data_IF_125174587027
#
_entry.id   IF_125174587027
#
_cell.length_a   1.000
_cell.length_b   1.000
_cell.length_c   1.000
_cell.angle_alpha   90.00
_cell.angle_beta   90.00
_cell.angle_gamma   90.00
#
_symmetry.space_group_name_H-M   'P 1'
#
loop_
_entity.id
_entity.type
_entity.pdbx_description
1 polymer ?
#
# COMPACT_ATOMS: atom_id res chain seq x y z
N UNK A 1 5.34 -0.55 -24.52
CA UNK A 1 6.61 -0.01 -23.95
C UNK A 1 7.84 -1.24 -23.46
N UNK A 2 7.43 -2.40 -23.39
CA UNK A 2 8.25 -3.58 -23.41
C UNK A 2 8.84 -3.71 -24.62
N UNK A 3 8.02 -3.89 -25.52
CA UNK A 3 8.79 -4.35 -26.64
C UNK A 3 10.04 -3.13 -27.56
N UNK A 4 9.64 -1.98 -27.32
CA UNK A 4 11.22 -0.86 -27.63
C UNK A 4 12.09 -1.18 -27.15
N UNK A 5 12.33 -2.02 -25.85
CA UNK A 5 13.61 -2.15 -25.24
C UNK A 5 14.09 -3.40 -25.91
N UNK A 6 13.51 -4.18 -26.21
CA UNK A 6 13.89 -5.50 -27.25
C UNK A 6 14.30 -5.36 -28.77
N UNK A 7 13.53 -3.96 -28.56
CA UNK A 7 14.35 -3.89 -30.46
C UNK A 7 15.82 -3.52 -30.75
N UNK A 8 15.97 -4.17 -31.59
CA UNK A 8 17.40 -4.16 -31.74
C UNK A 8 18.21 -2.38 -32.46
N UNK A 9 16.73 -2.18 -33.31
CA UNK A 9 17.03 -1.04 -34.44
C UNK A 9 17.07 0.47 -33.19
N UNK A 10 17.94 1.34 -33.66
CA UNK A 10 18.59 1.71 -34.66
C UNK A 10 20.45 1.21 -34.80
N UNK A 11 20.36 1.03 -33.17
CA UNK A 11 21.91 1.29 -33.25
C UNK A 11 22.77 -0.56 -32.56
N UNK A 12 21.47 -1.65 -32.41
CA UNK A 12 22.20 -3.03 -31.80
C UNK A 12 21.77 -4.50 -32.81
N UNK A 13 22.68 -5.05 -32.50
CA UNK A 13 22.62 -6.43 -32.98
C UNK A 13 23.31 -7.56 -32.37
N UNK A 14 23.59 -8.70 -32.90
CA UNK A 14 23.94 -9.96 -32.44
C UNK A 14 25.26 -9.85 -32.63
N UNK A 15 26.36 -8.80 -33.57
CA UNK A 15 27.35 -8.78 -34.15
C UNK A 15 27.56 -7.69 -34.00
N UNK A 16 28.88 -7.05 -33.44
CA UNK A 16 29.37 -5.49 -33.56
C UNK A 16 29.91 -5.59 -31.84
N UNK A 17 30.34 -3.92 -31.85
CA UNK A 17 31.09 -3.85 -30.48
C UNK A 17 30.18 -3.93 -29.02
N UNK A 18 30.99 -4.50 -27.96
CA UNK A 18 30.38 -4.19 -26.78
C UNK A 18 30.51 -3.21 -26.62
N UNK A 19 29.93 -2.63 -25.45
CA UNK A 19 29.43 -1.03 -25.09
C UNK A 19 30.84 -0.54 -24.24
N UNK A 20 32.31 -1.51 -23.62
CA UNK A 20 33.11 -1.34 -23.44
C UNK A 20 34.31 -0.93 -24.61
N UNK A 21 33.76 -1.85 -25.42
CA UNK A 21 34.48 -1.81 -26.84
C UNK A 21 34.71 -0.71 -27.41
N UNK A 22 33.44 -0.06 -27.61
CA UNK A 22 32.80 1.24 -28.08
C UNK A 22 33.16 2.26 -27.19
N UNK A 23 33.20 2.14 -26.30
CA UNK A 23 34.09 3.10 -25.17
C UNK A 23 35.24 3.47 -25.25
N UNK A 24 36.34 2.11 -25.35
CA UNK A 24 37.82 2.18 -25.57
C UNK A 24 37.98 2.86 -27.02
N UNK A 25 36.86 2.73 -28.07
CA UNK A 25 37.39 3.07 -29.53
C UNK A 25 36.83 4.66 -29.21
N UNK A 26 35.53 5.32 -28.74
CA UNK A 26 35.40 6.55 -28.10
C UNK A 26 36.81 7.48 -27.41
N UNK A 27 37.27 6.66 -26.74
CA UNK A 27 38.68 7.18 -26.07
C UNK A 27 39.97 7.24 -27.17
N UNK A 28 40.49 6.34 -28.10
CA UNK A 28 40.77 6.29 -29.14
C UNK A 28 41.28 7.50 -30.09
N UNK A 29 39.83 7.94 -30.05
CA UNK A 29 38.94 8.76 -31.27
C UNK A 29 39.99 9.99 -29.99
N UNK A 30 39.50 10.18 -28.78
CA UNK A 30 39.70 11.66 -28.34
C UNK A 30 41.44 11.81 -28.07
N UNK A 31 42.16 10.80 -28.39
CA UNK A 31 43.90 10.67 -28.35
C UNK A 31 43.90 11.14 -29.86
N UNK A 32 43.57 10.43 -30.65
CA UNK A 32 44.19 10.72 -32.33
C UNK A 32 43.77 12.20 -32.77
N UNK A 33 42.47 12.72 -32.13
CA UNK A 33 41.63 13.69 -32.28
C UNK A 33 42.87 15.12 -32.46
N UNK A 34 43.02 15.23 -30.82
CA UNK A 34 43.60 16.27 -30.66
C UNK A 34 44.67 16.85 -31.51
N UNK A 35 45.89 15.66 -31.74
CA UNK A 35 47.04 16.75 -32.37
C UNK A 35 46.25 16.97 -33.41
N UNK A 36 45.76 16.66 -34.31
CA UNK A 36 44.94 16.99 -35.69
C UNK A 36 44.31 18.09 -35.36
N UNK A 37 43.78 18.27 -34.69
CA UNK A 37 43.14 19.70 -34.20
C UNK A 37 43.76 21.05 -33.99
N UNK A 38 44.94 19.89 -32.96
CA UNK A 38 45.92 21.55 -32.41
C UNK A 38 46.92 22.01 -33.92
N UNK A 39 47.34 20.68 -34.44
CA UNK A 39 47.69 21.34 -35.96
C UNK A 39 47.12 22.39 -37.16
N UNK A 40 46.03 21.52 -37.14
CA UNK A 40 45.21 22.46 -37.87
C UNK A 40 44.50 23.92 -37.04
N UNK A 41 44.22 24.19 -35.85
CA UNK A 41 44.36 24.95 -35.36
C UNK A 41 45.54 26.23 -35.18
N UNK A 42 46.61 26.04 -35.21
CA UNK A 42 47.95 26.58 -35.27
C UNK A 42 48.22 27.26 -36.39
N UNK A 43 48.06 26.96 -37.32
CA UNK A 43 48.34 27.72 -39.13
C UNK A 43 48.80 29.13 -38.64
N UNK A 44 50.33 29.03 -38.98
CA UNK A 44 50.68 30.18 -38.95
C UNK A 44 51.35 30.09 -40.85
N UNK A 45 51.03 32.10 -40.77
CA UNK A 45 50.92 32.34 -42.25
C UNK A 45 52.25 33.07 -42.89
N UNK A 46 53.10 33.37 -41.88
CA UNK A 46 54.63 33.89 -42.25
C UNK A 46 55.48 33.05 -41.49
N UNK A 47 56.88 32.46 -41.43
CA UNK A 47 58.09 32.69 -41.28
C UNK A 47 58.68 33.99 -40.56
N UNK A 48 59.38 34.10 -39.77
CA UNK A 48 60.83 35.20 -39.96
C UNK A 48 62.27 34.52 -39.80
N UNK A 49 63.01 35.32 -39.77
CA UNK A 49 64.64 35.08 -39.85
C UNK A 49 65.43 36.33 -39.94
N UNK A 50 66.12 36.40 -39.16
CA UNK A 50 67.56 37.40 -38.46
C UNK A 50 68.82 36.75 -39.39
N UNK A 51 69.89 37.16 -40.43
CA UNK A 51 70.78 37.73 -41.17
C UNK A 51 70.73 35.72 -41.68
N UNK A 52 69.53 34.93 -42.14
CA UNK A 52 69.30 33.75 -43.03
C UNK A 52 69.13 32.62 -41.22
N UNK A 53 69.47 32.86 -40.08
CA UNK A 53 68.99 31.77 -38.99
C UNK A 53 67.46 32.31 -38.79
N UNK A 54 66.55 31.17 -38.64
CA UNK A 54 65.26 31.18 -38.20
C UNK A 54 65.12 31.51 -37.16
N UNK A 55 63.68 32.54 -36.70
CA UNK A 55 63.37 33.20 -34.87
C UNK A 55 62.10 32.28 -34.91
N UNK A 56 61.70 31.58 -35.72
CA UNK A 56 60.68 30.77 -35.32
C UNK A 56 60.90 29.31 -36.44
N UNK A 57 59.91 28.17 -36.02
CA UNK A 57 59.98 27.03 -36.24
C UNK A 57 58.20 26.95 -37.19
N UNK A 58 58.16 27.66 -37.53
CA UNK A 58 56.33 27.74 -38.15
C UNK A 58 56.67 27.21 -39.30
N UNK A 59 55.98 25.25 -39.47
CA UNK A 59 56.37 24.54 -40.87
C UNK A 59 54.87 24.62 -41.69
N UNK A 60 54.20 24.81 -42.06
CA UNK A 60 53.28 24.82 -43.45
C UNK A 60 52.80 23.27 -43.07
N UNK A 61 51.50 23.64 -42.86
CA UNK A 61 50.90 22.39 -42.60
C UNK A 61 50.18 22.03 -44.05
N UNK A 62 50.45 20.76 -44.68
CA UNK A 62 50.23 20.19 -45.78
C UNK A 62 48.63 19.25 -45.37
N UNK A 63 47.89 19.06 -46.74
CA UNK A 63 46.70 18.62 -46.80
C UNK A 63 45.75 18.79 -45.15
N UNK A 64 45.15 20.54 -45.25
CA UNK A 64 44.17 21.07 -44.10
C UNK A 64 42.79 20.51 -44.49
N UNK A 65 42.58 20.11 -45.93
CA UNK A 65 41.34 19.60 -46.05
C UNK A 65 40.86 18.07 -45.93
N UNK A 66 42.01 17.21 -46.29
CA UNK A 66 41.90 16.04 -45.75
C UNK A 66 41.90 15.67 -43.95
N UNK A 67 42.82 16.60 -43.05
CA UNK A 67 42.31 16.59 -41.83
C UNK A 67 41.63 17.10 -41.51
N UNK A 68 40.72 18.33 -41.51
CA UNK A 68 39.52 18.48 -41.16
C UNK A 68 38.52 17.46 -41.67
N UNK A 69 38.55 16.70 -42.92
CA UNK A 69 37.83 15.48 -43.20
C UNK A 69 38.07 14.35 -42.12
N UNK A 70 38.99 14.15 -41.54
CA UNK A 70 39.49 13.27 -40.84
C UNK A 70 38.88 13.28 -39.55
N UNK A 71 38.74 14.61 -38.83
CA UNK A 71 38.32 15.62 -37.51
C UNK A 71 37.17 15.07 -37.81
N UNK A 72 36.21 15.35 -38.91
CA UNK A 72 34.74 15.68 -38.88
C UNK A 72 34.30 13.87 -39.02
N UNK A 73 34.81 13.30 -39.45
CA UNK A 73 34.86 11.58 -39.07
C UNK A 73 35.05 11.05 -38.05
N UNK A 74 36.02 11.54 -37.45
CA UNK A 74 36.41 10.78 -36.00
C UNK A 74 35.19 11.31 -35.17
N UNK A 75 34.70 12.90 -34.88
CA UNK A 75 33.61 13.11 -34.24
C UNK A 75 32.30 12.75 -34.65
N UNK A 76 32.15 12.11 -35.69
CA UNK A 76 30.83 11.42 -36.50
C UNK A 76 30.65 10.15 -35.79
N UNK A 77 31.97 9.12 -35.51
CA UNK A 77 31.80 8.33 -35.46
C UNK A 77 31.82 7.82 -33.21
N UNK A 78 32.34 9.05 -33.29
CA UNK A 78 32.15 9.12 -31.35
C UNK A 78 30.77 9.61 -31.16
N UNK A 79 30.15 10.60 -31.81
CA UNK A 79 28.94 10.71 -31.56
C UNK A 79 27.73 9.77 -31.82
N UNK A 80 28.28 8.55 -33.09
CA UNK A 80 27.35 7.38 -33.32
C UNK A 80 27.41 6.77 -31.93
N UNK A 81 28.55 6.16 -31.25
CA UNK A 81 28.97 5.12 -30.55
C UNK A 81 28.51 5.57 -29.23
N UNK A 82 28.64 6.83 -28.84
CA UNK A 82 28.54 7.40 -27.31
C UNK A 82 26.44 7.26 -27.41
N UNK A 83 25.81 8.06 -28.61
CA UNK A 83 24.53 7.67 -28.81
C UNK A 83 24.15 6.22 -28.72
N UNK A 84 24.53 5.38 -28.80
CA UNK A 84 24.08 4.00 -29.22
C UNK A 84 24.53 3.48 -27.47
N UNK A 85 25.91 3.81 -26.90
CA UNK A 85 26.29 3.40 -25.65
C UNK A 85 24.96 3.98 -24.31
N UNK A 86 24.67 5.28 -24.69
CA UNK A 86 23.79 6.31 -23.81
C UNK A 86 22.20 5.40 -23.80
N UNK A 87 21.84 5.03 -25.25
CA UNK A 87 20.50 4.30 -25.18
C UNK A 87 20.58 2.92 -24.75
N UNK A 88 21.12 1.81 -24.74
CA UNK A 88 21.50 1.32 -24.10
C UNK A 88 21.40 0.83 -22.39
N UNK A 89 22.16 1.99 -21.58
CA UNK A 89 21.97 2.30 -20.38
C UNK A 89 20.91 2.70 -20.06
N UNK A 90 20.09 3.46 -20.98
CA UNK A 90 18.58 3.88 -20.39
C UNK A 90 18.03 2.69 -20.58
N UNK A 91 17.92 2.37 -21.68
CA UNK A 91 16.90 0.59 -21.32
C UNK A 91 17.14 -0.27 -20.37
N UNK A 92 18.78 -0.17 -19.93
CA UNK A 92 18.92 -1.05 -18.56
C UNK A 92 18.41 -0.44 -17.73
N UNK A 93 18.04 0.74 -17.34
CA UNK A 93 18.11 2.04 -16.36
C UNK A 93 16.32 1.33 -16.11
N UNK A 94 15.43 1.52 -17.37
CA UNK A 94 14.24 1.09 -16.89
C UNK A 94 13.31 -0.18 -16.72
N UNK A 95 14.80 -1.19 -17.14
CA UNK A 95 14.28 -2.64 -16.75
C UNK A 95 14.93 -2.43 -15.02
N UNK A 96 16.01 -2.10 -14.49
CA UNK A 96 16.28 -1.74 -13.35
C UNK A 96 15.23 -1.60 -12.13
N UNK A 97 14.44 -0.40 -13.30
CA UNK A 97 13.02 0.84 -12.17
C UNK A 97 12.14 0.05 -12.34
N UNK A 98 11.62 -1.32 -12.99
CA UNK A 98 10.96 -2.13 -13.26
C UNK A 98 10.99 -3.29 -12.25
N UNK A 99 12.39 -3.73 -12.28
CA UNK A 99 12.52 -4.74 -11.19
C UNK A 99 12.51 -3.93 -9.75
N UNK A 100 13.15 -3.27 -9.30
CA UNK A 100 12.23 -2.49 -8.11
C UNK A 100 11.15 -1.82 -7.78
N UNK A 101 10.39 -2.18 -8.45
CA UNK A 101 8.80 -1.98 -8.35
C UNK A 101 8.29 -2.85 -8.42
N UNK A 102 8.93 -4.16 -8.64
CA UNK A 102 8.08 -5.19 -9.21
C UNK A 102 6.95 -5.72 -7.64
N UNK A 103 7.53 -5.96 -6.82
CA UNK A 103 6.97 -5.94 -5.48
C UNK A 103 5.16 -4.99 -5.35
N UNK A 104 5.47 -3.76 -5.66
CA UNK A 104 4.30 -2.62 -5.80
C UNK A 104 3.60 -2.46 -6.97
N UNK A 105 4.10 -3.00 -7.77
CA UNK A 105 2.93 -3.37 -9.06
C UNK A 105 2.16 -4.86 -8.85
N UNK A 106 2.88 -5.93 -8.50
CA UNK A 106 2.16 -7.33 -7.97
C UNK A 106 1.55 -6.84 -7.33
N UNK A 107 1.30 -6.16 -5.70
CA UNK A 107 0.68 -5.93 -4.72
C UNK A 107 -0.92 -4.69 -5.49
N UNK A 108 -0.76 -4.47 -6.32
CA UNK A 108 -1.58 -3.35 -6.77
C UNK A 108 -3.00 -4.20 -8.20
N UNK A 109 -2.21 -5.26 -8.63
CA UNK A 109 -2.96 -6.19 -9.77
C UNK A 109 -3.60 -7.08 -8.89
N UNK A 110 -3.19 -7.52 -7.47
CA UNK A 110 -3.91 -8.55 -7.04
C UNK A 110 -4.78 -7.50 -6.00
N UNK A 111 -6.03 -8.18 -6.25
CA UNK A 111 -7.61 -7.95 -5.89
C UNK A 111 -7.34 -7.97 -4.14
N UNK A 112 -7.99 -6.80 -3.85
CA UNK A 112 -7.75 -6.90 -2.29
C UNK A 112 -8.28 -7.46 -1.58
N UNK A 113 -8.68 -7.55 -0.19
CA UNK A 113 -9.24 -8.66 0.33
C UNK A 113 -10.17 -7.54 0.59
N UNK A 114 -11.71 -8.48 1.01
CA UNK A 114 -13.52 -7.43 0.88
C UNK A 114 -13.26 -7.27 2.70
N UNK A 115 -12.58 -6.34 3.08
CA UNK A 115 -13.04 -6.61 4.73
C UNK A 115 -14.54 -5.66 4.70
N UNK A 116 -15.42 -5.62 3.67
CA UNK A 116 -16.44 -5.03 4.40
C UNK A 116 -17.42 -6.43 4.40
N UNK A 117 -17.31 -7.75 3.46
CA UNK A 117 -17.87 -8.31 3.84
C UNK A 117 -16.83 -9.48 4.96
N UNK A 118 -15.52 -9.41 5.32
CA UNK A 118 -15.08 -9.92 6.40
C UNK A 118 -15.91 -9.15 7.68
N UNK A 119 -16.18 -7.78 8.20
CA UNK A 119 -15.96 -7.29 9.20
C UNK A 119 -17.79 -7.36 9.63
N UNK A 120 -18.62 -8.22 8.69
CA UNK A 120 -20.32 -8.58 8.90
C UNK A 120 -19.95 -10.62 9.44
N UNK A 121 -19.03 -10.34 9.39
CA UNK A 121 -18.71 -12.36 10.25
C UNK A 121 -18.77 -11.81 11.71
N UNK A 122 -17.78 -10.19 12.26
CA UNK A 122 -17.51 -10.25 13.68
C UNK A 122 -18.62 -9.16 14.50
N UNK A 123 -19.44 -8.77 13.25
CA UNK A 123 -20.38 -7.31 13.87
C UNK A 123 -21.78 -8.31 14.37
N UNK A 124 -21.78 -9.15 15.15
CA UNK A 124 -22.60 -10.11 15.48
C UNK A 124 -23.92 -9.23 16.74
N UNK A 125 -25.20 -9.54 16.62
CA UNK A 125 -25.80 -8.15 17.89
C UNK A 125 -26.48 -9.96 18.13
N UNK A 126 -27.56 -9.12 19.71
CA UNK A 126 -28.13 -10.14 20.42
C UNK A 126 -29.27 -10.93 19.25
N UNK A 127 -29.77 -9.94 18.75
CA UNK A 127 -30.74 -10.44 18.01
C UNK A 127 -30.45 -11.53 17.33
N UNK A 128 -29.01 -11.67 16.40
CA UNK A 128 -28.36 -12.55 15.73
C UNK A 128 -28.13 -13.92 16.32
N UNK A 129 -27.59 -13.48 17.39
CA UNK A 129 -27.77 -14.67 18.76
C UNK A 129 -28.96 -15.54 18.64
N UNK A 130 -30.06 -14.89 19.42
CA UNK A 130 -31.24 -15.12 19.48
C UNK A 130 -32.15 -15.99 18.16
N UNK A 131 -31.91 -16.09 17.26
CA UNK A 131 -31.81 -16.53 16.21
C UNK A 131 -31.06 -17.69 15.75
N UNK A 132 -30.52 -18.10 16.48
CA UNK A 132 -29.40 -19.85 17.11
C UNK A 132 -30.04 -20.21 17.22
N UNK A 133 -31.42 -20.09 18.82
CA UNK A 133 -31.88 -20.53 20.06
C UNK A 133 -33.38 -21.22 19.54
N UNK A 134 -33.55 -22.06 20.05
CA UNK A 134 -34.89 -22.76 20.08
C UNK A 134 -35.89 -21.70 20.48
N UNK A 135 -37.54 -21.73 19.61
CA UNK A 135 -37.62 -21.21 20.20
C UNK A 135 -38.42 -20.95 21.70
N UNK A 136 -38.35 -22.24 22.22
CA UNK A 136 -38.33 -22.17 23.93
C UNK A 136 -37.64 -20.90 24.65
N UNK A 137 -36.88 -21.04 24.09
CA UNK A 137 -34.85 -20.00 24.81
C UNK A 137 -35.26 -18.88 24.69
N UNK A 138 -35.97 -18.56 23.64
CA UNK A 138 -35.84 -16.82 22.91
C UNK A 138 -37.19 -16.38 23.88
N UNK A 139 -38.06 -17.05 23.84
CA UNK A 139 -39.29 -16.69 24.57
C UNK A 139 -39.02 -16.68 26.39
N UNK A 140 -37.89 -17.49 27.00
CA UNK A 140 -37.49 -17.52 28.09
C UNK A 140 -36.61 -16.67 28.37
N UNK A 141 -35.91 -16.35 27.75
CA UNK A 141 -34.91 -14.70 27.78
C UNK A 141 -35.69 -13.37 27.44
N UNK A 142 -36.68 -13.52 26.78
CA UNK A 142 -37.68 -12.45 26.21
C UNK A 142 -38.40 -12.07 27.80
N UNK A 143 -38.96 -13.45 28.53
CA UNK A 143 -39.57 -12.85 30.14
C UNK A 143 -38.54 -13.05 31.11
N UNK A 144 -37.95 -13.25 31.02
CA UNK A 144 -36.85 -12.67 31.70
C UNK A 144 -36.53 -11.22 31.69
N UNK A 145 -36.45 -10.76 30.53
CA UNK A 145 -35.43 -9.58 30.20
C UNK A 145 -37.02 -8.64 30.87
N UNK A 146 -37.88 -9.05 30.37
CA UNK A 146 -39.26 -8.11 30.66
C UNK A 146 -39.28 -7.92 31.71
N UNK A 147 -39.17 -9.30 32.98
CA UNK A 147 -39.62 -9.19 34.39
C UNK A 147 -38.64 -8.04 34.91
N UNK A 148 -37.23 -8.58 34.67
CA UNK A 148 -36.42 -8.07 35.34
C UNK A 148 -37.11 -6.74 35.13
N UNK A 149 -36.63 -5.84 33.60
CA UNK A 149 -36.67 -4.23 33.42
C UNK A 149 -38.09 -4.17 34.63
N UNK A 150 -39.58 -4.45 34.36
CA UNK A 150 -40.22 -3.88 34.97
C UNK A 150 -40.55 -3.84 36.56
N UNK A 151 -39.59 -5.28 36.90
CA UNK A 151 -39.65 -5.77 38.94
C UNK A 151 -38.62 -4.28 39.28
N UNK A 152 -37.25 -4.57 38.52
CA UNK A 152 -36.14 -3.23 38.97
C UNK A 152 -36.71 -2.08 38.89
N UNK A 153 -37.54 -1.90 37.95
CA UNK A 153 -38.19 -0.25 37.88
C UNK A 153 -39.05 -0.02 39.20
N UNK A 154 -40.27 -1.18 39.53
CA UNK A 154 -40.35 -0.75 40.30
C UNK A 154 -40.19 -0.56 41.88
N UNK A 155 -39.05 -1.85 42.06
CA UNK A 155 -38.37 -1.60 43.03
C UNK A 155 -37.57 -0.47 43.31
N UNK A 156 -37.14 -0.18 42.06
CA UNK A 156 -36.71 1.36 42.31
C UNK A 156 -37.52 2.88 42.65
N UNK A 157 -38.53 2.75 42.56
CA UNK A 157 -40.01 3.50 42.95
C UNK A 157 -40.36 2.99 44.82
N UNK A 158 -39.93 1.84 45.50
CA UNK A 158 -40.15 1.15 46.77
C UNK A 158 -40.18 2.23 47.30
N UNK A 159 -39.06 3.37 47.62
CA UNK A 159 -38.72 4.56 48.72
C UNK A 159 -39.92 5.43 48.90
N UNK A 160 -40.36 6.16 47.75
CA UNK A 160 -41.96 6.46 46.81
C UNK A 160 -42.70 6.38 47.76
N UNK A 161 -43.02 5.11 47.79
CA UNK A 161 -44.29 4.29 47.76
C UNK A 161 -44.68 4.44 49.71
N UNK A 162 -43.49 3.58 49.81
CA UNK A 162 -43.06 3.78 51.28
C UNK A 162 -43.46 5.31 52.27
N UNK A 163 -42.52 6.09 51.57
CA UNK A 163 -43.16 7.67 51.76
C UNK A 163 -43.81 8.23 51.85
N UNK A 164 -45.26 7.76 50.90
CA UNK A 164 -46.37 8.35 50.53
C UNK A 164 -47.42 7.71 51.78
N UNK A 165 -47.03 6.23 52.00
CA UNK A 165 -48.45 5.76 52.92
C UNK A 165 -47.79 6.48 54.26
N UNK A 166 -46.64 6.94 54.92
CA UNK A 166 -46.05 7.92 56.13
C UNK A 166 -46.53 9.06 55.99
N UNK A 167 -46.44 9.72 54.75
CA UNK A 167 -46.87 10.98 55.02
C UNK A 167 -48.37 11.70 54.94
N UNK A 168 -49.09 10.97 54.65
CA UNK A 168 -50.82 11.06 54.73
C UNK A 168 -51.35 10.89 56.02
N UNK A 169 -51.35 12.14 56.54
CA UNK A 169 -52.44 12.37 57.68
C UNK A 169 -53.61 11.27 57.89
N UNK A 170 -53.71 10.54 58.62
CA UNK A 170 -54.64 9.83 59.55
C UNK A 170 -56.11 10.56 59.75
N UNK A 171 -56.35 11.83 59.80
CA UNK A 171 -57.51 12.58 60.04
C UNK A 171 -57.49 13.99 59.10
N UNK A 172 -58.03 14.05 58.17
CA UNK A 172 -57.88 15.21 57.20
C UNK A 172 -59.45 16.23 57.80
N UNK A 173 -59.67 17.34 57.46
CA UNK A 173 -60.85 18.11 57.37
C UNK A 173 -61.08 18.54 56.29
N UNK A 174 -62.39 17.89 55.98
CA UNK A 174 -62.94 18.49 54.60
C UNK A 174 -64.31 19.53 54.95
N UNK A 175 -64.18 20.53 54.30
CA UNK A 175 -65.20 21.30 54.21
C UNK A 175 -65.68 21.44 53.13
N UNK A 176 -67.41 20.81 53.54
CA UNK A 176 -68.49 20.96 52.66
C UNK A 176 -69.39 22.13 52.66
N UNK A 177 -69.55 23.19 52.37
CA UNK A 177 -70.57 24.50 52.15
C UNK A 177 -69.85 24.90 53.62
N UNK A 178 -70.89 25.37 54.81
CA UNK A 178 -70.33 25.70 55.93
C UNK A 178 -69.88 25.01 57.46
N UNK A 179 -69.85 23.65 57.12
CA UNK A 179 -69.60 22.27 57.80
C UNK A 179 -68.20 21.63 57.38
N UNK A 180 -67.73 21.23 58.52
CA UNK A 180 -66.34 20.46 58.18
C UNK A 180 -66.47 19.17 58.75
N UNK A 181 -66.07 18.13 58.08
CA UNK A 181 -66.00 16.75 58.29
C UNK A 181 -64.31 16.20 58.95
N UNK A 182 -64.93 15.70 59.79
CA UNK A 182 -63.46 15.00 59.65
C UNK A 182 -63.57 13.62 58.95
N UNK A 183 -63.00 13.79 58.07
CA UNK A 183 -62.60 12.73 57.70
C UNK A 183 -61.39 11.75 57.63
N UNK A 184 -61.56 10.43 58.35
CA UNK A 184 -60.92 9.54 58.67
C UNK A 184 -60.18 8.99 57.57
N UNK A 185 -58.48 9.03 56.95
CA UNK A 185 -58.05 8.20 56.33
C UNK A 185 -57.12 6.87 56.71
N UNK A 186 -57.53 6.30 56.16
CA UNK A 186 -57.36 4.64 56.81
C UNK A 186 -55.94 3.96 55.51
N UNK A 187 -54.96 3.69 56.19
CA UNK A 187 -54.25 3.02 55.24
C UNK A 187 -54.41 1.41 54.77
N UNK A 188 -54.26 1.63 53.33
CA UNK A 188 -54.74 0.66 52.87
C UNK A 188 -53.55 -1.14 52.98
N UNK A 189 -52.39 -0.58 53.49
CA UNK A 189 -51.40 -1.67 53.54
C UNK A 189 -50.70 -0.89 54.79
N UNK A 190 -49.97 -2.43 55.20
CA UNK A 190 -49.11 -1.83 56.38
C UNK A 190 -47.55 -1.30 55.87
N UNK A 191 -46.46 -1.28 56.87
CA UNK A 191 -45.17 -0.95 56.52
C UNK A 191 -44.45 -2.93 56.74
N UNK A 192 -45.09 -3.79 57.56
CA UNK A 192 -44.34 -4.70 57.17
C UNK A 192 -44.92 -5.45 55.92
N UNK A 193 -46.49 -5.35 55.88
CA UNK A 193 -46.92 -6.01 54.74
C UNK A 193 -45.92 -5.19 52.97
N UNK A 194 -46.01 -4.04 52.85
CA UNK A 194 -45.11 -3.02 51.81
C UNK A 194 -43.66 -4.14 52.23
N UNK A 195 -42.79 -4.35 53.00
CA UNK A 195 -41.12 -4.90 53.43
C UNK A 195 -41.14 -6.20 52.95
N UNK A 196 -42.18 -7.34 52.93
CA UNK A 196 -42.28 -7.97 53.02
C UNK A 196 -42.54 -7.91 51.22
N UNK A 197 -43.50 -7.55 50.29
CA UNK A 197 -43.59 -7.34 48.88
C UNK A 197 -41.89 -7.02 48.40
N UNK A 198 -41.72 -5.96 49.41
CA UNK A 198 -40.28 -5.56 48.67
C UNK A 198 -39.32 -6.63 48.55
N UNK A 199 -39.30 -7.69 49.54
CA UNK A 199 -38.35 -8.47 49.67
C UNK A 199 -38.52 -9.66 48.91
N UNK A 200 -40.09 -10.16 48.40
CA UNK A 200 -40.48 -10.96 47.33
C UNK A 200 -39.93 -10.38 46.23
N UNK A 201 -40.20 -9.18 45.91
CA UNK A 201 -39.47 -8.44 44.17
C UNK A 201 -38.09 -8.54 44.02
N UNK A 202 -37.37 -8.04 45.19
CA UNK A 202 -36.03 -8.15 45.84
C UNK A 202 -35.59 -9.43 44.94
N UNK A 203 -36.28 -10.64 45.61
CA UNK A 203 -35.85 -11.70 45.36
C UNK A 203 -36.35 -12.75 43.94
N UNK A 204 -37.74 -12.14 43.27
CA UNK A 204 -38.03 -12.40 42.23
C UNK A 204 -36.96 -11.30 41.27
N UNK A 205 -36.52 -10.32 41.08
CA UNK A 205 -35.62 -10.03 40.74
C UNK A 205 -34.10 -10.05 40.09
N UNK A 206 -33.77 -11.01 41.45
CA UNK A 206 -32.38 -11.15 41.23
C UNK A 206 -32.06 -12.81 40.40
N UNK A 207 -33.34 -13.68 40.90
CA UNK A 207 -33.78 -15.01 39.80
C UNK A 207 -33.63 -14.42 38.32
N UNK A 208 -34.49 -13.56 37.98
CA UNK A 208 -34.87 -13.87 36.11
C UNK A 208 -33.67 -12.80 36.31
N UNK A 209 -32.98 -11.81 36.86
CA UNK A 209 -31.71 -11.50 36.39
C UNK A 209 -30.17 -12.11 35.96
N UNK A 210 -30.59 -13.08 37.34
CA UNK A 210 -29.30 -14.39 36.71
C UNK A 210 -29.55 -15.55 35.47
N UNK A 211 -30.87 -15.14 34.50
CA UNK A 211 -31.48 -15.62 33.87
C UNK A 211 -30.80 -14.70 32.33
N UNK A 212 -31.34 -13.82 32.74
CA UNK A 212 -30.84 -12.26 31.49
C UNK A 212 -29.19 -13.05 31.47
N UNK A 213 -28.67 -12.69 32.69
CA UNK A 213 -27.18 -13.29 32.48
C UNK A 213 -26.57 -14.38 32.35
N UNK A 214 -27.11 -15.11 32.36
CA UNK A 214 -26.47 -16.18 31.70
C UNK A 214 -26.65 -16.29 29.91
N UNK A 215 -27.88 -15.87 29.51
CA UNK A 215 -27.97 -15.62 28.13
C UNK A 215 -26.87 -14.45 27.63
N UNK A 216 -26.55 -13.22 28.42
CA UNK A 216 -25.52 -12.48 28.06
C UNK A 216 -24.44 -13.10 27.95
N UNK A 217 -23.64 -13.93 29.00
CA UNK A 217 -22.80 -15.07 28.51
C UNK A 217 -22.53 -15.58 28.00
N UNK A 218 -23.46 -16.12 27.46
CA UNK A 218 -23.31 -17.00 26.25
C UNK A 218 -23.63 -16.29 24.62
N UNK A 219 -24.01 -14.96 25.06
CA UNK A 219 -23.96 -14.26 23.86
C UNK A 219 -22.40 -13.34 23.44
N UNK A 220 -21.63 -13.79 24.45
CA UNK A 220 -20.21 -13.26 24.83
C UNK A 220 -19.70 -14.45 24.04
N UNK A 221 -20.01 -15.37 24.36
CA UNK A 221 -19.39 -16.66 23.57
C UNK A 221 -19.52 -16.70 22.34
N UNK A 222 -20.88 -16.53 22.15
CA UNK A 222 -21.25 -16.19 20.69
C UNK A 222 -20.42 -15.38 19.78
N UNK A 223 -20.13 -13.98 20.28
CA UNK A 223 -19.04 -12.99 19.71
C UNK A 223 -17.80 -13.70 19.88
N UNK A 224 -17.44 -13.87 20.70
CA UNK A 224 -15.85 -14.76 20.76
C UNK A 224 -15.91 -15.32 19.65
N UNK A 225 -16.36 -16.55 19.42
CA UNK A 225 -16.65 -17.31 18.45
C UNK A 225 -16.71 -16.55 17.25
N UNK A 226 -17.77 -15.73 16.72
CA UNK A 226 -17.71 -14.32 15.75
C UNK A 226 -16.12 -13.91 15.28
N UNK A 227 -15.63 -13.92 16.35
CA UNK A 227 -14.44 -12.83 16.61
C UNK A 227 -12.96 -13.99 15.56
N UNK A 228 -13.09 -15.02 16.31
CA UNK A 228 -12.10 -16.19 16.31
C UNK A 228 -12.23 -16.50 14.82
N UNK A 229 -13.64 -16.38 14.29
CA UNK A 229 -13.81 -16.63 12.31
C UNK A 229 -13.70 -15.37 11.67
N UNK A 230 -13.53 -14.88 12.26
CA UNK A 230 -13.02 -13.07 11.55
C UNK A 230 -11.82 -13.48 11.42
N UNK A 231 -11.16 -14.01 12.27
CA UNK A 231 -9.23 -13.77 12.53
C UNK A 231 -9.12 -15.40 11.51
N UNK A 232 -9.76 -16.23 11.91
CA UNK A 232 -9.00 -17.31 10.82
C UNK A 232 -9.03 -17.08 9.13
N UNK A 233 -10.78 -16.49 9.18
CA UNK A 233 -10.70 -16.31 7.45
C UNK A 233 -9.50 -14.95 7.34
N UNK A 234 -9.89 -13.97 7.94
CA UNK A 234 -8.54 -12.62 7.42
C UNK A 234 -7.46 -13.92 7.02
N UNK A 235 -6.54 -14.54 8.01
CA UNK A 235 -5.39 -14.65 7.70
C UNK A 235 -5.38 -15.90 6.99
N UNK A 236 -6.87 -16.44 6.15
CA UNK A 236 -6.34 -17.56 5.52
C UNK A 236 -6.52 -16.33 3.74
N UNK A 237 -7.16 -15.09 4.02
CA UNK A 237 -7.71 -14.18 2.92
C UNK A 237 -5.73 -13.93 2.61
N UNK A 238 -5.12 -13.63 3.50
CA UNK A 238 -3.92 -12.81 3.39
C UNK A 238 -2.73 -13.46 2.97
N UNK A 239 -2.86 -15.15 3.33
CA UNK A 239 -1.97 -16.27 3.20
C UNK A 239 -1.94 -16.56 1.25
N UNK A 240 -3.76 -16.86 0.99
CA UNK A 240 -3.85 -16.90 -0.51
C UNK A 240 -3.85 -15.92 -0.94
N UNK A 241 -3.85 -14.28 -0.83
CA UNK A 241 -3.10 -13.16 -1.58
C UNK A 241 -1.76 -13.03 -1.31
N UNK A 242 -1.13 -13.00 -0.21
CA UNK A 242 0.24 -13.04 -0.14
C UNK A 242 0.88 -14.22 -1.57
N UNK A 243 0.46 -15.67 -1.79
CA UNK A 243 0.67 -16.29 -2.64
C UNK A 243 0.70 -16.41 -3.94
N UNK A 244 0.03 -15.20 -4.00
CA UNK A 244 -0.61 -14.48 -5.70
C UNK A 244 0.33 -13.63 -5.81
N UNK A 245 0.67 -13.15 -5.11
CA UNK A 245 1.37 -11.25 -5.05
C UNK A 245 2.96 -12.14 -5.23
N UNK A 246 3.48 -13.54 -4.45
CA UNK A 246 4.57 -13.99 -4.88
C UNK A 246 4.21 -14.17 -6.15
N UNK A 247 4.08 -15.59 -6.17
CA UNK A 247 3.77 -15.83 -7.45
C UNK A 247 4.20 -14.79 -8.80
N UNK A 248 3.59 -13.92 -8.75
CA UNK A 248 3.41 -12.69 -10.16
C UNK A 248 4.47 -12.29 -9.96
N UNK A 249 5.22 -12.04 -8.64
CA UNK A 249 6.82 -11.21 -8.43
C UNK A 249 7.50 -12.30 -9.29
N UNK A 250 7.84 -13.36 -8.37
CA UNK A 250 8.40 -14.40 -9.47
C UNK A 250 8.63 -14.91 -11.04
N UNK A 251 6.95 -14.69 -11.25
CA UNK A 251 6.71 -14.40 -12.43
C UNK A 251 6.96 -13.46 -13.50
N UNK A 252 7.22 -12.37 -13.25
CA UNK A 252 7.51 -11.14 -14.07
C UNK A 252 9.37 -10.60 -13.59
N UNK A 253 9.95 -10.94 -12.92
CA UNK A 253 11.08 -10.95 -12.25
C UNK A 253 11.64 -11.89 -13.70
N UNK A 254 11.59 -12.67 -13.36
CA UNK A 254 11.55 -14.19 -14.65
C UNK A 254 11.83 -13.41 -15.75
N UNK A 255 10.45 -12.67 -16.55
CA UNK A 255 10.43 -12.02 -17.39
C UNK A 255 11.66 -10.82 -17.79
N UNK A 256 11.52 -10.46 -16.52
CA UNK A 256 12.40 -8.90 -16.79
C UNK A 256 13.66 -9.21 -16.50
N UNK A 257 14.14 -10.17 -16.01
CA UNK A 257 15.65 -10.30 -16.17
C UNK A 257 15.75 -11.18 -17.51
N UNK A 258 15.05 -11.90 -18.19
CA UNK A 258 15.29 -12.36 -19.95
C UNK A 258 15.74 -11.14 -20.08
N UNK A 259 14.49 -10.44 -20.47
CA UNK A 259 14.84 -9.27 -21.11
C UNK A 259 15.91 -8.22 -20.82
N UNK A 260 16.46 -7.90 -19.39
CA UNK A 260 17.38 -7.51 -19.14
C UNK A 260 18.92 -7.93 -19.80
N UNK A 261 18.78 -9.62 -19.30
CA UNK A 261 20.13 -10.23 -20.39
C UNK A 261 20.20 -9.79 -21.34
N UNK A 262 19.04 -10.13 -22.42
CA UNK A 262 18.93 -9.75 -23.91
C UNK A 262 19.45 -8.98 -24.02
N UNK A 263 18.97 -7.38 -23.36
CA UNK A 263 19.35 -6.12 -23.65
C UNK A 263 20.82 -5.69 -23.34
N UNK A 264 21.44 -6.41 -22.66
CA UNK A 264 22.88 -6.29 -22.15
C UNK A 264 23.51 -7.36 -22.62
N UNK A 265 22.91 -8.08 -23.82
CA UNK A 265 23.97 -9.07 -24.66
C UNK A 265 23.66 -7.68 -25.91
N UNK A 266 23.17 -6.90 -26.44
CA UNK A 266 23.21 -6.12 -27.13
C UNK A 266 24.81 -5.72 -27.82
N UNK A 267 25.03 -5.63 -29.19
CA UNK A 267 26.04 -5.43 -29.36
C UNK A 267 25.94 -4.43 -30.27
N UNK A 268 26.66 -2.94 -30.44
CA UNK A 268 26.85 -1.81 -31.20
C UNK A 268 26.82 -2.11 -32.80
N UNK A 269 26.17 -1.93 -33.62
CA UNK A 269 26.57 -2.43 -34.95
C UNK A 269 27.57 -1.31 -35.22
N UNK A 270 28.39 -1.74 -36.03
CA UNK A 270 29.19 -0.88 -36.94
C UNK A 270 28.98 -0.49 -38.18
N UNK A 271 28.51 0.89 -38.56
CA UNK A 271 28.12 1.21 -40.05
C UNK A 271 29.36 0.41 -40.92
N UNK A 272 28.85 0.31 -42.30
CA UNK A 272 30.09 0.12 -43.27
C UNK A 272 31.01 1.29 -43.05
N UNK A 273 30.30 2.19 -43.65
CA UNK A 273 31.54 3.11 -44.12
C UNK A 273 32.47 4.21 -42.24
N UNK A 274 32.28 3.55 -40.91
CA UNK A 274 33.19 3.86 -39.78
C UNK A 274 34.01 2.34 -39.95
N UNK A 275 33.42 0.91 -40.52
CA UNK A 275 34.64 0.02 -39.98
C UNK A 275 35.63 0.04 -40.23
N UNK A 276 36.54 0.58 -41.64
CA UNK A 276 37.85 0.58 -41.52
C UNK A 276 38.68 1.48 -40.81
N UNK A 277 38.03 2.67 -40.04
CA UNK A 277 38.72 3.55 -39.04
C UNK A 277 38.81 2.43 -37.72
N UNK A 278 37.20 2.34 -37.07
CA UNK A 278 36.86 1.59 -36.13
C UNK A 278 38.06 0.39 -35.87
N UNK A 279 38.31 -0.73 -36.78
CA UNK A 279 38.95 -1.40 -37.12
C UNK A 279 40.63 -0.91 -36.67
N UNK A 280 41.11 -0.20 -37.47
CA UNK A 280 42.35 0.64 -37.35
C UNK A 280 42.52 0.82 -35.70
N UNK A 281 41.53 1.65 -35.30
CA UNK A 281 41.54 2.10 -33.96
C UNK A 281 41.56 0.96 -32.37
N UNK A 282 40.86 -0.42 -33.73
CA UNK A 282 40.87 -1.38 -31.98
C UNK A 282 42.12 -2.55 -32.26
N UNK A 283 43.51 -2.17 -33.14
CA UNK A 283 44.29 -2.44 -33.38
C UNK A 283 45.62 -1.22 -32.46
N UNK A 284 45.98 -2.30 -31.24
CA UNK A 284 47.29 -1.96 -30.67
C UNK A 284 48.60 -1.28 -31.23
#
# INVERSE_FOLDING_TARGET
MIDYLQTKNPYFNTSGLTSSEANYVCERIKERLKPIQDLVNTIETHTSSIDGEPLDNFEKVEDIGGKLTEIGSLYAISAYLRTAIKEKEARLDVLTKKLTNIQLEAEAEVKPIDYEHLNRLREVTIEDYLKTLSLEEVVRYKEAEAKAAHIGKYIHNFDEVRANLTKKELITLKQVGEQVFKVKNVPLYDLAELQELQEQLLAQHREVESEVNFYKAQFRTFQNNAQLQYEQELQKLQQERQKKVTALVVEKTSELMKIKEMVAGFRIVVPNSYKSTIEHLLKK
#
